data_IF_309275479141
#
_entry.id   IF_309275479141
#
_cell.length_a   1.000
_cell.length_b   1.000
_cell.length_c   1.000
_cell.angle_alpha   90.00
_cell.angle_beta   90.00
_cell.angle_gamma   90.00
#
_symmetry.space_group_name_H-M   'P 1'
#
loop_
_entity.id
_entity.type
_entity.pdbx_description
1 polymer ?
#
# COMPACT_ATOMS: atom_id res chain seq x y z
N UNK A 1 -8.33 13.27 12.03
CA UNK A 1 -7.37 14.16 12.76
C UNK A 1 -7.12 14.90 11.50
N UNK A 2 -7.64 15.94 11.63
CA UNK A 2 -6.89 17.19 10.78
C UNK A 2 -5.48 18.12 11.82
N UNK A 3 -4.45 17.72 11.52
CA UNK A 3 -3.53 18.73 12.08
C UNK A 3 -3.57 20.30 11.44
N UNK A 4 -3.16 21.39 12.53
CA UNK A 4 -2.88 22.66 11.63
C UNK A 4 -1.08 22.87 11.39
N UNK A 5 -0.41 21.64 11.77
CA UNK A 5 0.80 21.68 11.80
C UNK A 5 0.79 20.89 9.97
N UNK A 6 1.59 21.78 9.47
CA UNK A 6 2.06 21.53 7.87
C UNK A 6 3.03 19.94 7.88
N UNK A 7 3.92 19.95 8.74
CA UNK A 7 4.88 18.85 8.91
C UNK A 7 4.13 17.30 9.31
N UNK A 8 2.86 17.54 10.16
CA UNK A 8 2.45 16.21 10.62
C UNK A 8 2.47 14.96 10.23
N UNK A 9 2.74 14.04 10.27
CA UNK A 9 2.57 13.00 10.02
C UNK A 9 1.86 12.10 10.53
N UNK A 10 1.58 10.86 10.30
CA UNK A 10 0.71 9.91 10.74
C UNK A 10 1.47 9.24 11.81
N UNK A 11 2.85 8.93 11.90
CA UNK A 11 3.83 8.34 12.64
C UNK A 11 4.13 9.33 14.32
N UNK A 12 3.65 10.58 13.96
CA UNK A 12 3.75 11.50 15.05
C UNK A 12 2.76 11.24 16.39
N UNK A 13 1.75 10.38 15.65
CA UNK A 13 0.31 10.41 16.34
C UNK A 13 0.15 8.92 16.91
N UNK A 14 0.71 8.05 16.15
CA UNK A 14 0.51 6.36 16.71
C UNK A 14 1.81 5.50 16.71
N UNK A 15 2.05 5.10 18.14
CA UNK A 15 3.02 4.11 18.45
C UNK A 15 3.41 3.03 18.03
N UNK A 16 2.35 2.41 16.98
CA UNK A 16 2.14 1.26 16.44
C UNK A 16 1.38 1.92 15.25
N UNK A 17 2.14 0.90 14.09
CA UNK A 17 1.48 1.13 12.73
C UNK A 17 1.18 -0.39 11.97
N UNK A 18 0.35 -1.20 11.87
CA UNK A 18 0.30 -2.18 11.53
C UNK A 18 -0.54 -2.32 9.90
N UNK A 19 -0.71 -3.58 9.27
CA UNK A 19 -1.61 -3.47 7.76
C UNK A 19 -0.93 -4.92 7.48
N UNK A 20 -2.23 -5.35 6.54
CA UNK A 20 -2.67 -6.49 6.03
C UNK A 20 -2.56 -6.62 4.47
N UNK A 21 -2.24 -7.28 3.52
CA UNK A 21 -1.51 -6.86 2.06
C UNK A 21 -1.27 -5.58 1.83
N UNK A 22 -2.10 -4.82 0.89
CA UNK A 22 -1.99 -3.61 0.32
C UNK A 22 -1.31 -2.75 1.71
N UNK A 23 -2.51 -2.74 2.77
CA UNK A 23 -2.53 -1.88 4.36
C UNK A 23 -0.79 -2.66 4.74
N UNK A 24 0.06 -3.62 4.43
CA UNK A 24 1.05 -3.79 5.04
C UNK A 24 2.56 -3.02 4.32
N UNK A 25 2.21 -2.74 2.79
CA UNK A 25 3.07 -2.11 2.58
C UNK A 25 2.73 -0.44 2.12
N UNK A 26 1.95 0.13 2.87
CA UNK A 26 1.36 1.30 3.26
C UNK A 26 2.01 1.40 4.61
N UNK A 27 1.86 0.79 5.74
CA UNK A 27 2.27 0.50 7.00
C UNK A 27 3.84 0.29 7.11
N UNK A 28 4.77 -0.40 6.16
CA UNK A 28 6.16 -0.15 5.79
C UNK A 28 6.69 1.60 5.48
N UNK A 29 5.96 1.76 4.42
CA UNK A 29 6.21 3.06 3.58
C UNK A 29 6.12 3.90 4.92
N UNK A 30 5.52 4.07 5.72
CA UNK A 30 4.71 4.85 6.64
C UNK A 30 5.51 4.82 7.75
N UNK A 31 6.25 3.79 7.94
CA UNK A 31 6.98 3.62 9.01
C UNK A 31 8.46 3.24 8.77
N UNK A 32 8.88 3.43 7.64
CA UNK A 32 10.45 3.65 7.10
C UNK A 32 10.59 4.83 7.66
N UNK A 33 12.27 5.18 7.79
CA UNK A 33 12.70 6.50 8.22
C UNK A 33 13.34 7.51 6.90
N UNK A 34 13.08 8.44 6.57
CA UNK A 34 13.26 9.27 5.77
C UNK A 34 14.82 9.25 5.12
N UNK A 35 14.98 9.29 4.11
CA UNK A 35 16.60 9.47 2.97
C UNK A 35 17.41 10.84 3.45
N UNK A 36 16.82 11.75 4.03
CA UNK A 36 16.99 12.81 4.19
C UNK A 36 16.84 13.47 5.28
N UNK A 37 15.61 12.74 6.52
CA UNK A 37 15.60 12.62 7.68
C UNK A 37 14.82 11.83 8.20
N UNK A 38 15.78 10.68 9.13
CA UNK A 38 15.49 9.39 9.42
C UNK A 38 14.24 9.87 10.80
N UNK A 39 13.90 10.73 11.31
CA UNK A 39 12.95 11.42 12.23
C UNK A 39 11.51 11.41 11.51
N UNK A 40 11.93 11.25 9.94
CA UNK A 40 10.36 11.84 9.48
C UNK A 40 10.56 9.99 8.64
N UNK A 41 9.30 9.81 8.71
CA UNK A 41 8.47 8.63 7.58
C UNK A 41 8.92 8.98 6.02
N UNK A 42 9.62 7.92 5.36
CA UNK A 42 10.19 7.48 4.25
C UNK A 42 8.81 8.45 3.03
N UNK A 43 8.03 7.73 3.26
CA UNK A 43 6.62 8.52 2.27
C UNK A 43 5.51 9.04 3.15
N UNK A 44 5.19 10.13 2.70
CA UNK A 44 3.65 11.16 3.34
C UNK A 44 2.43 10.55 2.38
N UNK A 45 1.22 10.73 3.39
CA UNK A 45 -0.02 9.52 2.48
C UNK A 45 -0.08 9.92 1.04
N UNK A 46 0.45 11.49 0.69
CA UNK A 46 0.20 12.01 -0.55
C UNK A 46 1.05 10.94 -1.94
N UNK A 47 2.44 10.64 -1.39
CA UNK A 47 3.22 9.88 -1.92
C UNK A 47 3.21 8.59 -1.93
N UNK A 48 2.20 7.92 -1.19
CA UNK A 48 2.07 6.27 -0.77
C UNK A 48 0.61 6.32 -2.40
N UNK A 49 -0.34 6.95 -2.26
CA UNK A 49 -1.15 7.19 -3.15
C UNK A 49 -0.61 7.35 -4.87
N UNK A 50 0.24 8.28 -4.55
CA UNK A 50 1.16 8.30 -5.96
C UNK A 50 2.07 7.13 -6.46
N UNK A 51 2.48 6.30 -5.76
CA UNK A 51 2.78 4.94 -5.83
C UNK A 51 2.26 4.49 -6.07
N UNK A 52 0.83 4.19 -5.72
CA UNK A 52 -0.26 3.32 -6.27
C UNK A 52 -0.64 3.59 -7.71
N UNK A 53 -1.05 4.74 -7.72
CA UNK A 53 -1.48 5.39 -9.01
C UNK A 53 -0.13 5.45 -10.14
N UNK A 54 1.03 5.04 -9.74
CA UNK A 54 2.25 5.33 -10.68
C UNK A 54 2.41 3.34 -11.39
N UNK A 55 2.41 2.79 -10.16
CA UNK A 55 3.09 1.36 -10.08
C UNK A 55 1.94 0.53 -10.20
N UNK A 56 0.29 0.55 -9.77
CA UNK A 56 -0.61 -0.48 -9.71
C UNK A 56 -0.47 -1.05 -11.20
N UNK A 57 -0.72 -0.37 -12.73
CA UNK A 57 -0.49 -1.51 -13.84
C UNK A 57 0.61 -2.21 -14.19
N UNK A 58 1.68 -1.81 -13.23
CA UNK A 58 2.67 -3.00 -13.27
C UNK A 58 2.98 -4.24 -12.24
N UNK A 59 2.33 -4.06 -11.21
CA UNK A 59 2.20 -4.30 -10.05
C UNK A 59 0.61 -5.51 -10.35
N UNK A 60 -0.25 -4.85 -10.75
CA UNK A 60 -1.60 -5.67 -11.16
C UNK A 60 -1.84 -5.69 -12.38
N UNK A 61 -0.61 -6.03 -13.47
CA UNK A 61 -0.51 -6.38 -14.78
C UNK A 61 -1.73 -7.52 -14.81
N UNK A 62 -2.58 -7.14 -15.90
CA UNK A 62 -3.66 -7.93 -16.48
C UNK A 62 -3.43 -9.76 -16.42
N UNK A 63 -2.50 -10.24 -16.41
CA UNK A 63 -2.00 -11.56 -15.98
C UNK A 63 -2.70 -12.16 -14.44
N UNK A 64 -2.82 -11.39 -13.79
CA UNK A 64 -3.11 -11.47 -12.47
C UNK A 64 -4.43 -11.64 -12.43
N UNK A 65 -5.35 -10.90 -13.11
CA UNK A 65 -7.08 -10.66 -13.39
C UNK A 65 -7.19 -12.25 -14.36
N UNK A 66 -5.96 -12.79 -15.23
CA UNK A 66 -6.61 -14.09 -15.85
C UNK A 66 -6.41 -15.39 -14.77
N UNK A 67 -5.28 -15.26 -13.78
CA UNK A 67 -5.01 -16.24 -12.92
C UNK A 67 -6.89 -15.92 -12.08
N UNK A 68 -6.75 -15.19 -11.57
CA UNK A 68 -8.27 -15.35 -10.80
C UNK A 68 -9.70 -15.76 -12.16
N UNK A 69 -9.66 -15.64 -12.53
CA UNK A 69 -10.40 -16.01 -13.98
C UNK A 69 -10.34 -17.24 -14.41
N UNK A 70 -8.98 -17.92 -14.35
CA UNK A 70 -9.15 -19.16 -14.61
C UNK A 70 -9.58 -20.25 -13.50
N UNK A 71 -8.85 -20.00 -12.09
CA UNK A 71 -9.15 -19.99 -11.10
C UNK A 71 -11.37 -19.97 -10.76
N UNK A 72 -11.68 -19.10 -11.23
CA UNK A 72 -12.82 -18.84 -11.22
C UNK A 72 -13.54 -19.99 -12.30
N UNK A 73 -13.15 -20.11 -13.23
CA UNK A 73 -13.75 -21.37 -14.43
C UNK A 73 -13.73 -22.67 -14.03
N UNK A 74 -12.00 -22.94 -13.22
CA UNK A 74 -12.26 -23.96 -12.41
C UNK A 74 -12.86 -24.58 -11.17
N UNK A 75 -13.91 -23.78 -10.73
CA UNK A 75 -14.45 -23.76 -9.94
C UNK A 75 -16.02 -23.79 -10.18
N UNK A 76 -16.41 -23.56 -11.11
CA UNK A 76 -17.52 -23.67 -11.83
C UNK A 76 -17.92 -24.44 -12.69
N UNK A 77 -16.63 -25.76 -12.75
CA UNK A 77 -16.77 -26.74 -13.41
C UNK A 77 -16.66 -27.90 -12.24
N UNK A 78 -17.77 -28.31 -12.01
CA UNK A 78 -17.77 -29.58 -11.01
C UNK A 78 -17.13 -30.97 -11.44
N UNK A 79 -16.60 -30.87 -12.97
CA UNK A 79 -16.83 -32.15 -13.53
C UNK A 79 -15.58 -31.87 -14.15
N UNK A 80 -14.07 -31.32 -13.86
CA UNK A 80 -12.70 -30.97 -13.26
C UNK A 80 -12.03 -31.91 -12.64
#
# INVERSE_FOLDING_TARGET
>A
VVSKDEKAALVDYFDVIAGTSTGGLIAAMLAAPGLNDPSRPAFTAKQILQVYLDFSPSIFNQTAASFIKLAYSDLKDPTA
#
